data_IF_100873356075
#
_entry.id   IF_100873356075
#
_cell.length_a   1.000
_cell.length_b   1.000
_cell.length_c   1.000
_cell.angle_alpha   90.00
_cell.angle_beta   90.00
_cell.angle_gamma   90.00
#
_symmetry.space_group_name_H-M   'P 1'
#
loop_
_entity.id
_entity.type
_entity.pdbx_description
1 polymer ?
#
# COMPACT_ATOMS: atom_id res chain seq x y z
N UNK A 1 -22.00 0.26 -1.78
CA UNK A 1 -22.93 1.78 -2.48
C UNK A 1 -21.57 2.53 -2.89
N UNK A 2 -20.75 2.66 -4.17
CA UNK A 2 -19.59 3.51 -4.78
C UNK A 2 -20.29 4.67 -4.48
N UNK A 3 -19.80 6.06 -3.37
CA UNK A 3 -20.07 7.37 -2.91
C UNK A 3 -18.94 7.72 -3.82
N UNK A 4 -19.07 8.60 -4.38
CA UNK A 4 -18.54 9.83 -5.70
C UNK A 4 -17.77 10.89 -4.04
N UNK A 5 -16.47 11.20 -5.00
CA UNK A 5 -16.18 12.26 -4.32
C UNK A 5 -17.02 13.75 -4.25
N UNK A 6 -17.74 14.24 -5.13
CA UNK A 6 -18.23 15.29 -5.27
C UNK A 6 -19.41 14.59 -4.09
N UNK A 7 -20.65 13.46 -4.07
CA UNK A 7 -21.11 13.28 -2.78
C UNK A 7 -20.82 13.35 -1.25
N UNK A 8 -20.02 12.99 -1.11
CA UNK A 8 -19.17 12.83 0.01
C UNK A 8 -18.33 14.54 0.66
N UNK A 9 -18.40 15.04 -0.97
CA UNK A 9 -17.96 16.74 -0.56
C UNK A 9 -19.47 17.27 -0.03
N UNK A 10 -20.84 17.36 -0.76
CA UNK A 10 -21.50 17.61 -0.63
C UNK A 10 -22.04 17.51 1.21
N UNK A 11 -22.08 16.10 1.37
CA UNK A 11 -22.59 15.37 2.53
C UNK A 11 -21.20 16.32 3.92
N UNK A 12 -19.85 16.43 3.27
CA UNK A 12 -19.18 17.41 4.15
C UNK A 12 -19.77 18.63 4.57
N UNK A 13 -20.05 19.30 3.36
CA UNK A 13 -21.27 20.50 3.48
C UNK A 13 -22.37 20.77 4.47
N UNK A 14 -23.08 19.68 4.54
CA UNK A 14 -24.07 19.45 5.23
C UNK A 14 -23.87 18.80 6.92
N UNK A 15 -23.15 17.79 6.76
CA UNK A 15 -22.25 17.25 8.14
C UNK A 15 -21.40 16.78 8.16
N UNK A 16 -20.46 17.10 8.62
CA UNK A 16 -18.94 16.93 8.65
C UNK A 16 -19.03 15.41 9.40
N UNK A 17 -19.70 15.17 10.57
CA UNK A 17 -19.55 13.70 11.58
C UNK A 17 -20.42 12.69 10.48
N UNK A 18 -21.51 13.06 9.58
CA UNK A 18 -22.03 12.18 8.20
C UNK A 18 -21.09 11.34 7.52
N UNK A 19 -20.35 12.61 7.08
CA UNK A 19 -19.44 12.20 5.79
C UNK A 19 -18.46 11.42 6.35
N UNK A 20 -17.48 11.46 7.66
CA UNK A 20 -16.81 10.92 8.13
C UNK A 20 -16.99 9.42 8.38
N UNK A 21 -18.39 9.60 8.78
CA UNK A 21 -18.84 7.93 8.89
C UNK A 21 -19.19 7.41 7.42
N UNK A 22 -19.84 7.70 6.81
CA UNK A 22 -19.78 7.61 4.95
C UNK A 22 -18.16 6.73 4.64
N UNK A 23 -17.46 7.60 5.15
CA UNK A 23 -15.83 7.59 4.57
C UNK A 23 -15.31 6.01 5.17
N UNK A 24 -16.01 5.99 6.68
CA UNK A 24 -15.29 5.08 7.89
C UNK A 24 -15.99 3.95 7.03
N UNK A 25 -17.45 3.18 6.86
CA UNK A 25 -18.11 2.54 5.96
C UNK A 25 -17.77 2.09 5.01
N UNK A 26 -17.38 3.08 4.13
CA UNK A 26 -17.22 2.30 2.30
C UNK A 26 -15.54 2.07 2.47
N UNK A 27 -14.48 2.66 2.99
CA UNK A 27 -13.40 2.50 2.82
C UNK A 27 -12.60 1.82 3.94
N UNK A 28 -13.02 1.45 5.20
CA UNK A 28 -12.58 1.25 6.36
C UNK A 28 -11.93 -0.28 6.15
N UNK A 29 -12.88 -1.43 5.82
CA UNK A 29 -12.11 -2.70 5.42
C UNK A 29 -10.88 -2.71 4.40
N UNK A 30 -11.38 -1.58 3.42
CA UNK A 30 -10.35 -1.13 2.30
C UNK A 30 -8.43 -0.96 3.51
N UNK A 31 -9.04 0.24 3.76
CA UNK A 31 -7.63 1.07 4.75
C UNK A 31 -7.04 0.17 5.48
N UNK A 32 -7.69 -1.00 6.66
CA UNK A 32 -7.56 -1.64 7.28
C UNK A 32 -6.86 -2.83 6.61
N UNK A 33 -7.45 -3.45 5.39
CA UNK A 33 -6.33 -4.43 4.98
C UNK A 33 -4.81 -3.77 4.33
N UNK A 34 -4.88 -2.52 3.88
CA UNK A 34 -3.34 -2.08 3.54
C UNK A 34 -2.18 -2.10 4.95
N UNK A 35 -2.92 -1.54 5.92
CA UNK A 35 -2.42 -1.18 7.34
C UNK A 35 -2.27 -2.95 8.04
N UNK A 36 -2.92 -3.63 8.39
CA UNK A 36 -3.11 -5.43 8.29
C UNK A 36 -1.65 -5.58 7.86
N UNK A 37 -1.79 -5.62 5.98
CA UNK A 37 -0.60 -6.34 5.68
C UNK A 37 0.30 -6.15 6.00
N UNK A 38 1.30 -4.13 5.71
CA UNK A 38 1.73 -3.82 6.26
C UNK A 38 2.70 -4.48 7.52
N UNK A 39 1.70 -4.23 9.12
CA UNK A 39 2.46 -3.93 9.90
C UNK A 39 2.10 -5.64 11.08
N UNK A 40 1.32 -6.77 10.27
CA UNK A 40 1.28 -7.94 10.78
C UNK A 40 2.52 -8.47 11.30
N UNK A 41 3.52 -8.41 10.39
CA UNK A 41 5.14 -9.07 11.15
C UNK A 41 5.82 -7.96 12.34
N UNK A 42 5.23 -7.24 12.39
CA UNK A 42 6.44 -6.32 13.41
C UNK A 42 5.35 -5.29 14.23
N UNK A 43 4.01 -5.25 13.88
CA UNK A 43 2.94 -4.49 14.76
C UNK A 43 2.48 -5.13 16.19
N UNK A 44 1.76 -4.75 17.10
CA UNK A 44 0.48 -5.34 17.51
C UNK A 44 -0.72 -5.10 17.11
N UNK A 45 -1.65 -5.27 17.19
CA UNK A 45 -3.05 -5.22 16.87
C UNK A 45 -3.65 -3.77 17.48
N UNK A 46 -3.11 -3.49 18.95
CA UNK A 46 -2.90 -1.77 18.87
C UNK A 46 -2.26 -0.98 17.92
N UNK A 47 -1.23 -1.09 17.50
CA UNK A 47 -0.65 -0.44 16.35
C UNK A 47 -1.70 -0.24 15.26
N UNK A 48 -2.03 -1.46 14.91
CA UNK A 48 -2.80 -1.45 13.28
C UNK A 48 -3.97 -0.44 13.92
N UNK A 49 -4.40 -0.79 15.45
CA UNK A 49 -5.60 0.53 15.46
C UNK A 49 -5.37 2.00 15.23
N UNK A 50 -4.42 1.93 16.26
CA UNK A 50 -4.00 3.93 16.18
C UNK A 50 -3.69 3.82 15.00
N UNK A 51 -2.68 3.30 13.95
CA UNK A 51 -2.57 3.66 12.38
C UNK A 51 -3.54 3.81 11.70
N UNK A 52 -4.63 2.94 11.85
CA UNK A 52 -6.08 3.11 11.52
C UNK A 52 -6.56 4.09 11.51
N UNK A 53 -7.09 4.99 12.95
CA UNK A 53 -7.01 5.86 13.41
C UNK A 53 -6.37 7.43 12.74
N UNK A 54 -4.86 6.98 12.68
CA UNK A 54 -4.02 8.08 12.00
C UNK A 54 -4.44 8.83 10.74
N UNK A 55 -5.05 7.41 10.25
CA UNK A 55 -5.32 7.09 8.43
C UNK A 55 -6.74 7.84 8.23
N UNK A 56 -7.22 7.71 8.90
CA UNK A 56 -8.29 8.58 9.07
C UNK A 56 -8.51 9.71 9.57
N UNK A 57 -8.25 10.50 10.62
CA UNK A 57 -7.48 11.71 11.22
C UNK A 57 -6.74 12.61 9.92
N UNK A 58 -6.31 11.52 9.29
CA UNK A 58 -5.47 12.67 7.89
C UNK A 58 -6.06 12.53 6.85
N UNK A 59 -7.00 11.80 6.73
CA UNK A 59 -8.00 12.12 5.66
C UNK A 59 -9.13 12.89 5.56
N UNK A 60 -9.71 13.19 6.91
CA UNK A 60 -10.84 14.15 6.89
C UNK A 60 -10.28 15.84 7.24
N UNK A 61 -9.22 15.98 7.79
CA UNK A 61 -8.61 16.99 7.77
C UNK A 61 -8.10 17.34 6.51
N UNK A 62 -7.22 16.47 5.74
CA UNK A 62 -6.58 17.15 4.14
C UNK A 62 -8.32 17.25 3.31
N UNK A 63 -9.12 16.31 3.29
CA UNK A 63 -10.18 16.01 2.60
C UNK A 63 -11.47 17.80 3.05
N UNK A 64 -10.96 18.60 3.91
CA UNK A 64 -11.65 19.45 4.07
C UNK A 64 -11.25 20.57 3.02
N UNK A 65 -9.73 20.27 3.03
CA UNK A 65 -9.41 21.68 1.82
C UNK A 65 -8.99 21.19 0.94
N UNK A 66 -8.74 20.51 0.06
CA UNK A 66 -8.28 20.17 -1.00
C UNK A 66 -9.20 19.37 -1.79
N UNK A 67 -9.55 20.39 -3.07
CA UNK A 67 -10.35 19.63 -4.17
C UNK A 67 -9.66 18.78 -5.27
N UNK A 68 -8.48 18.55 -5.10
CA UNK A 68 -7.64 17.58 -6.10
C UNK A 68 -8.30 15.94 -5.99
N UNK A 69 -8.78 15.78 -4.55
CA UNK A 69 -9.38 14.19 -4.62
C UNK A 69 -10.40 14.16 -4.31
N UNK A 70 -11.11 15.31 -5.39
CA UNK A 70 -13.10 14.56 -5.65
C UNK A 70 -13.03 13.42 -6.65
N UNK A 71 -11.72 13.58 -7.44
CA UNK A 71 -11.62 12.72 -8.87
C UNK A 71 -11.43 11.15 -8.46
N UNK A 72 -10.82 11.01 -7.48
CA UNK A 72 -10.01 9.76 -7.35
C UNK A 72 -9.71 9.33 -5.93
N UNK A 73 -10.94 9.71 -4.92
CA UNK A 73 -10.92 9.29 -3.19
C UNK A 73 -10.40 7.92 -2.77
N UNK A 74 -10.37 7.06 -3.58
CA UNK A 74 -10.46 5.69 -3.05
C UNK A 74 -8.56 5.57 -3.37
N UNK A 75 -8.27 6.28 -4.77
CA UNK A 75 -6.33 6.07 -4.99
C UNK A 75 -6.05 7.17 -3.68
N UNK A 76 -6.53 8.20 -3.67
CA UNK A 76 -6.12 8.89 -2.51
C UNK A 76 -6.09 8.29 -0.91
N UNK A 77 -6.96 7.73 -0.50
CA UNK A 77 -7.26 7.11 0.16
C UNK A 77 -5.96 5.90 1.09
N UNK A 78 -6.43 5.24 -0.58
CA UNK A 78 -5.15 4.16 -0.54
C UNK A 78 -3.74 4.80 -0.51
N UNK A 79 -3.49 6.01 -0.80
CA UNK A 79 -2.30 6.21 -1.10
C UNK A 79 -1.90 6.72 0.82
N UNK A 80 -2.78 7.78 1.04
CA UNK A 80 -2.84 7.86 2.66
C UNK A 80 -2.24 6.94 3.47
N UNK A 81 -3.36 5.71 2.93
CA UNK A 81 -2.99 4.36 4.24
C UNK A 81 -2.02 4.04 4.07
N UNK A 82 -1.12 3.79 2.99
CA UNK A 82 -0.07 3.17 2.45
C UNK A 82 1.27 3.88 3.19
N UNK A 83 1.34 5.00 2.95
CA UNK A 83 2.18 6.13 3.55
C UNK A 83 2.56 6.18 4.48
N UNK A 84 0.87 6.50 5.72
CA UNK A 84 0.92 6.38 7.25
C UNK A 84 1.43 4.71 7.63
N UNK A 85 1.01 3.52 7.50
CA UNK A 85 1.54 2.00 6.90
C UNK A 85 2.93 2.01 7.40
N UNK A 86 3.41 3.24 6.06
CA UNK A 86 5.01 2.40 6.06
C UNK A 86 6.00 3.24 6.87
N UNK A 87 5.07 4.59 7.66
CA UNK A 87 6.13 5.31 8.15
C UNK A 87 5.91 4.40 9.35
N UNK A 88 4.70 3.93 10.31
CA UNK A 88 4.55 3.35 11.21
C UNK A 88 5.28 2.16 11.34
N UNK A 89 5.61 0.81 10.43
CA UNK A 89 6.41 0.10 10.11
C UNK A 89 7.80 0.78 10.44
N UNK A 90 8.30 1.49 9.70
CA UNK A 90 9.72 2.06 9.94
C UNK A 90 10.07 2.49 11.38
N UNK A 91 9.39 2.96 11.86
CA UNK A 91 9.36 3.24 13.91
C UNK A 91 9.45 2.36 14.45
N UNK A 92 8.61 1.12 14.01
CA UNK A 92 8.24 -0.03 15.00
C UNK A 92 9.84 -1.30 14.26
N UNK A 93 9.89 -1.31 12.94
CA UNK A 93 11.09 -1.75 12.72
C UNK A 93 12.34 -1.03 13.07
N UNK A 94 12.29 -0.02 13.28
CA UNK A 94 13.68 0.23 14.50
C UNK A 94 14.05 0.45 15.85
N UNK A 95 12.49 0.41 16.31
CA UNK A 95 12.35 -0.15 17.76
C UNK A 95 13.09 -1.28 18.37
N UNK A 96 12.80 -2.59 17.33
CA UNK A 96 12.85 -3.70 17.50
C UNK A 96 14.10 -3.86 17.05
N UNK A 97 14.95 -3.46 16.04
CA UNK A 97 16.38 -2.97 15.90
C UNK A 97 17.43 -2.90 16.99
N UNK A 98 17.06 -1.85 17.70
CA UNK A 98 17.37 -1.12 18.65
C UNK A 98 17.28 -2.26 20.02
N UNK A 99 16.25 -3.21 20.55
CA UNK A 99 15.38 -4.04 21.51
C UNK A 99 16.34 -5.38 21.04
N UNK A 100 17.05 -5.46 19.52
CA UNK A 100 17.31 -6.80 19.09
C UNK A 100 18.63 -6.75 18.47
N UNK A 101 19.39 -6.71 19.35
CA UNK A 101 21.11 -7.44 19.20
C UNK A 101 21.28 -8.57 19.70
N UNK A 102 19.79 -9.06 18.98
CA UNK A 102 20.11 -11.12 19.09
C UNK A 102 19.12 -11.34 18.01
N UNK A 103 19.39 -12.57 17.47
CA UNK A 103 18.73 -13.57 16.64
C UNK A 103 17.92 -13.09 15.28
N UNK A 104 19.16 -13.35 13.97
CA UNK A 104 18.72 -13.60 12.56
C UNK A 104 18.26 -14.86 12.89
N UNK A 105 16.48 -14.52 12.59
CA UNK A 105 15.50 -15.56 11.98
C UNK A 105 14.74 -15.39 11.46
N UNK A 106 14.71 -15.72 9.54
CA UNK A 106 13.63 -16.41 9.13
C UNK A 106 13.22 -15.66 8.36
N UNK A 107 13.25 -15.30 6.76
CA UNK A 107 12.53 -14.71 5.97
C UNK A 107 11.54 -15.78 5.22
N UNK A 108 11.21 -16.71 5.47
CA UNK A 108 10.08 -18.17 4.51
C UNK A 108 9.09 -17.78 5.17
N UNK A 109 8.03 -17.54 5.87
CA UNK A 109 7.39 -17.71 6.25
C UNK A 109 5.79 -16.41 5.59
N UNK A 110 6.22 -15.70 4.93
CA UNK A 110 5.38 -14.68 4.96
C UNK A 110 4.92 -14.74 3.46
N UNK A 111 4.56 -16.09 3.19
CA UNK A 111 3.41 -16.46 1.90
C UNK A 111 1.97 -17.28 1.96
N UNK A 112 1.63 -17.25 3.59
CA UNK A 112 0.65 -17.67 4.23
C UNK A 112 -0.33 -16.81 4.69
N UNK A 113 -1.30 -16.72 4.16
CA UNK A 113 -2.67 -16.26 4.95
C UNK A 113 -3.53 -14.67 4.47
N UNK A 114 -4.20 -14.46 3.62
CA UNK A 114 -5.22 -14.00 2.67
C UNK A 114 -6.14 -14.11 2.76
N UNK A 115 -6.97 -14.30 4.17
CA UNK A 115 -8.24 -14.27 4.08
C UNK A 115 -9.10 -13.23 4.54
N UNK A 116 -9.73 -12.37 3.47
CA UNK A 116 -11.01 -11.61 3.38
C UNK A 116 -11.53 -12.22 1.87
N UNK A 117 -13.24 -12.19 2.19
CA UNK A 117 -14.28 -13.26 1.28
C UNK A 117 -14.36 -12.87 0.15
N UNK A 118 -13.18 -12.72 -0.75
CA UNK A 118 -13.10 -12.80 -2.47
C UNK A 118 -11.78 -13.83 -2.60
N UNK A 119 -12.19 -14.33 -2.21
CA UNK A 119 -11.26 -15.68 -2.02
C UNK A 119 -10.60 -16.35 -3.66
N UNK A 120 -11.24 -16.18 -4.05
CA UNK A 120 -11.28 -17.33 -5.86
C UNK A 120 -10.34 -16.39 -7.17
N UNK A 121 -10.84 -14.95 -6.64
CA UNK A 121 -9.77 -13.85 -8.04
C UNK A 121 -8.95 -12.91 -7.88
N UNK A 122 -8.60 -13.38 -5.98
CA UNK A 122 -6.88 -12.79 -5.46
C UNK A 122 -6.33 -13.10 -5.89
N UNK A 123 -6.23 -14.90 -5.63
CA UNK A 123 -5.14 -15.69 -5.38
C UNK A 123 -4.48 -15.83 -7.29
N UNK A 124 -5.61 -15.83 -8.48
CA UNK A 124 -4.83 -16.12 -9.64
C UNK A 124 -4.33 -14.96 -10.06
N UNK A 125 -5.27 -13.08 -9.60
CA UNK A 125 -4.40 -12.30 -10.13
C UNK A 125 -2.98 -12.05 -9.38
N UNK A 126 -2.95 -12.71 -8.06
CA UNK A 126 -1.65 -12.58 -7.47
C UNK A 126 -0.98 -13.13 -8.67
N UNK A 127 -1.13 -14.35 -8.94
CA UNK A 127 -0.31 -15.38 -9.34
C UNK A 127 0.39 -15.21 -10.72
N UNK A 128 -0.78 -13.78 -11.71
CA UNK A 128 -0.50 -13.64 -12.67
C UNK A 128 0.20 -12.13 -12.85
N UNK A 129 0.20 -11.53 -11.68
CA UNK A 129 0.73 -9.94 -11.59
C UNK A 129 2.31 -10.63 -11.16
N UNK A 130 2.71 -11.49 -10.61
CA UNK A 130 4.06 -12.33 -9.81
C UNK A 130 4.59 -13.00 -10.82
N UNK A 131 3.73 -13.41 -12.02
CA UNK A 131 4.18 -14.04 -13.59
C UNK A 131 4.53 -12.78 -14.14
N UNK A 132 3.96 -11.93 -14.30
CA UNK A 132 4.13 -10.96 -15.44
C UNK A 132 5.39 -9.40 -14.60
N UNK A 133 5.74 -9.85 -13.52
CA UNK A 133 7.23 -8.98 -12.53
C UNK A 133 8.04 -10.10 -12.80
N UNK A 134 8.07 -11.32 -12.83
CA UNK A 134 9.21 -12.25 -12.95
C UNK A 134 9.49 -12.03 -14.55
N UNK A 135 9.01 -11.88 -15.55
CA UNK A 135 9.05 -12.17 -16.73
C UNK A 135 9.79 -10.88 -17.28
N UNK A 136 9.48 -9.67 -16.43
CA UNK A 136 10.22 -8.38 -16.77
C UNK A 136 12.05 -8.08 -16.53
N UNK A 137 12.18 -9.46 -15.86
CA UNK A 137 13.72 -9.60 -15.71
C UNK A 137 14.31 -9.08 -14.86
N UNK A 138 15.60 -9.58 -14.36
CA UNK A 138 16.35 -8.33 -13.39
C UNK A 138 17.25 -7.47 -14.48
N UNK A 139 17.42 -6.59 -13.43
CA UNK A 139 17.16 -5.89 -12.28
C UNK A 139 15.36 -5.38 -11.96
N UNK A 140 14.75 -5.61 -13.19
CA UNK A 140 13.43 -4.41 -12.93
C UNK A 140 12.37 -5.23 -12.15
N UNK A 141 12.54 -7.05 -12.39
CA UNK A 141 11.31 -7.49 -10.81
C UNK A 141 12.17 -7.42 -9.97
N UNK A 142 13.75 -7.38 -9.55
CA UNK A 142 13.97 -7.15 -8.04
C UNK A 142 13.59 -5.60 -7.67
N UNK A 143 13.41 -4.62 -8.52
CA UNK A 143 13.18 -3.26 -8.16
C UNK A 143 11.69 -3.41 -7.75
N UNK A 144 11.23 -3.83 -8.46
CA UNK A 144 9.97 -3.74 -8.41
C UNK A 144 9.28 -4.20 -6.87
N UNK A 145 10.18 -5.83 -6.70
CA UNK A 145 9.22 -6.57 -5.06
C UNK A 145 9.68 -5.92 -4.80
N UNK A 146 11.29 -5.18 -3.90
CA UNK A 146 11.73 -4.58 -3.49
C UNK A 146 11.13 -3.16 -2.90
N UNK A 147 10.62 -2.54 -4.01
CA UNK A 147 9.85 -1.14 -4.44
C UNK A 147 8.86 -1.12 -3.41
N UNK A 148 8.00 -2.59 -4.23
CA UNK A 148 6.44 -2.48 -3.59
C UNK A 148 5.98 -3.08 -2.93
N UNK A 149 6.88 -4.26 -2.22
CA UNK A 149 6.13 -5.39 -1.62
C UNK A 149 7.04 -4.79 -0.15
N UNK A 150 8.56 -5.56 -0.47
CA UNK A 150 8.66 -5.06 0.95
C UNK A 150 9.22 -3.31 0.98
N UNK A 151 9.12 -2.39 0.11
CA UNK A 151 8.78 -0.85 0.75
C UNK A 151 10.15 -0.50 0.84
N UNK A 152 10.90 -1.10 0.55
CA UNK A 152 12.51 -0.46 0.37
C UNK A 152 12.60 0.81 -0.04
N UNK A 153 13.80 1.58 0.61
CA UNK A 153 14.08 3.07 -0.31
C UNK A 153 14.97 2.56 -1.36
N UNK A 154 14.51 3.60 -2.30
CA UNK A 154 15.54 3.72 -3.58
C UNK A 154 17.38 3.38 -3.77
N UNK A 155 17.36 3.99 -2.48
CA UNK A 155 18.86 4.07 -1.80
C UNK A 155 19.45 2.60 -1.58
N UNK A 156 18.19 1.95 -1.03
CA UNK A 156 18.61 0.77 -0.64
C UNK A 156 18.96 -0.81 -1.36
N UNK A 157 17.53 -0.29 -2.54
CA UNK A 157 17.48 -1.25 -3.68
C UNK A 157 18.83 -0.81 -4.16
N UNK A 158 19.09 0.36 -4.29
CA UNK A 158 20.54 0.62 -5.42
C UNK A 158 21.65 -0.49 -4.73
N UNK A 159 21.96 -0.27 -3.69
CA UNK A 159 22.94 -1.33 -2.96
C UNK A 159 22.76 -2.80 -3.37
N UNK A 160 21.66 -3.35 -3.46
CA UNK A 160 21.16 -5.00 -3.99
C UNK A 160 21.06 -4.92 -5.50
N UNK A 161 20.98 -3.79 -6.23
CA UNK A 161 20.76 -4.03 -7.63
C UNK A 161 22.00 -3.50 -8.20
N UNK A 162 23.38 -3.08 -7.50
CA UNK A 162 24.63 -2.56 -7.85
C UNK A 162 24.16 -1.26 -8.66
N UNK A 163 23.33 -0.07 -8.58
CA UNK A 163 22.90 1.08 -9.29
C UNK A 163 23.08 2.16 -9.05
N UNK A 164 23.06 2.83 -9.01
CA UNK A 164 22.21 4.47 -8.32
C UNK A 164 21.39 4.75 -7.88
N UNK A 165 20.94 5.37 -7.11
CA UNK A 165 19.31 5.69 -6.60
C UNK A 165 18.45 6.11 -7.59
N UNK A 166 19.15 7.46 -8.21
CA UNK A 166 18.28 7.82 -9.28
C UNK A 166 18.14 6.58 -10.62
N UNK A 167 19.01 5.80 -10.99
CA UNK A 167 19.16 4.96 -11.92
C UNK A 167 17.77 4.17 -11.67
N UNK A 168 17.79 3.57 -10.24
CA UNK A 168 16.69 2.49 -9.56
C UNK A 168 15.18 3.54 -9.93
N UNK A 169 15.21 5.01 -9.63
CA UNK A 169 14.22 5.32 -9.29
C UNK A 169 13.86 5.70 -10.97
N UNK A 170 14.45 5.78 -12.13
CA UNK A 170 13.78 6.40 -12.83
C UNK A 170 13.68 4.41 -14.04
N UNK A 171 14.44 3.72 -13.56
CA UNK A 171 14.31 2.12 -13.79
C UNK A 171 12.87 1.67 -13.65
N UNK A 172 12.47 1.87 -12.19
CA UNK A 172 11.05 1.54 -11.62
C UNK A 172 9.78 2.39 -12.16
N UNK A 173 10.06 2.77 -12.91
CA UNK A 173 9.10 3.97 -14.08
C UNK A 173 8.54 3.31 -14.84
N UNK A 174 10.14 3.03 -15.54
CA UNK A 174 9.38 1.83 -16.81
C UNK A 174 9.51 0.51 -16.91
N UNK A 175 10.03 -0.34 -15.51
CA UNK A 175 9.05 -1.12 -15.58
C UNK A 175 8.09 -1.33 -15.22
N UNK A 176 7.25 -0.30 -14.17
CA UNK A 176 5.79 -0.41 -13.99
C UNK A 176 5.30 -0.12 -15.21
N UNK A 177 5.78 0.90 -16.70
CA UNK A 177 4.98 0.91 -17.31
C UNK A 177 4.84 -0.16 -18.46
N UNK A 178 6.42 -0.70 -18.78
CA UNK A 178 5.82 -2.72 -18.77
C UNK A 178 5.13 -3.42 -18.70
N UNK A 179 5.34 -3.55 -17.03
CA UNK A 179 4.14 -3.93 -15.94
C UNK A 179 2.60 -4.21 -16.55
N UNK A 180 1.93 -2.83 -16.74
CA UNK A 180 1.18 -2.14 -16.91
C UNK A 180 0.75 -3.24 -18.76
N UNK A 181 1.47 -2.53 -19.47
CA UNK A 181 1.41 -3.31 -20.70
C UNK A 181 1.20 -4.74 -20.43
N UNK A 182 1.92 -5.30 -20.20
CA UNK A 182 1.49 -6.99 -19.92
C UNK A 182 0.23 -7.18 -19.27
N UNK A 183 0.01 -6.39 -17.87
CA UNK A 183 -1.15 -7.23 -17.45
C UNK A 183 -2.95 -6.20 -18.14
N UNK A 184 -2.53 -5.49 -19.27
CA UNK A 184 -3.89 -5.21 -20.26
C UNK A 184 -3.51 -6.00 -20.93
N UNK A 185 -2.53 -6.57 -21.94
CA UNK A 185 -2.35 -7.85 -22.73
C UNK A 185 -2.94 -9.01 -21.86
N UNK A 186 -2.82 -9.34 -20.88
CA UNK A 186 -3.58 -10.95 -20.10
C UNK A 186 -4.81 -10.52 -20.16
N UNK A 187 -5.65 -9.37 -19.95
CA UNK A 187 -7.15 -9.10 -19.78
C UNK A 187 -7.44 -8.12 -18.55
N UNK A 188 -6.32 -8.12 -17.55
CA UNK A 188 -6.28 -6.97 -16.28
C UNK A 188 -6.18 -5.17 -16.58
N UNK A 189 -7.21 -4.79 -16.38
CA UNK A 189 -7.41 -3.72 -17.00
C UNK A 189 -8.10 -2.95 -15.95
N UNK A 190 -7.88 -1.75 -15.59
CA UNK A 190 -7.80 -0.61 -14.48
C UNK A 190 -9.31 -0.51 -14.29
#
# INVERSE_FOLDING_TARGET
MNMTGSELRELLGRSPAECHRALMQEYGKYVYSIIFNKLRSCGTQEDIEECFSDVFADIFIKFEYDEKYVNDIKGYIGTVAKRTAIDRYRRLSAERAHAAFTDEEDMTELVSDFSVDERVDSSELRRILLRNIKELGEPDSTILIQKFYYNRRSSDIAKTVSMTASSVRSRCTRAMDKLRIKLAEAGITR
#
